data_IF_570795736094
#
_entry.id   IF_570795736094
#
_cell.length_a   1.000
_cell.length_b   1.000
_cell.length_c   1.000
_cell.angle_alpha   90.00
_cell.angle_beta   90.00
_cell.angle_gamma   90.00
#
_symmetry.space_group_name_H-M   'P 1'
#
loop_
_entity.id
_entity.type
_entity.pdbx_description
1 polymer ?
#
# COMPACT_ATOMS: atom_id res chain seq x y z
N UNK A 1 28.92 -16.51 10.71
CA UNK A 1 28.54 -15.78 9.16
C UNK A 1 27.51 -14.87 9.13
N UNK A 2 27.36 -13.63 9.12
CA UNK A 2 26.41 -12.96 8.92
C UNK A 2 26.21 -12.44 7.14
N UNK A 3 25.80 -12.92 6.46
CA UNK A 3 25.30 -12.87 4.76
C UNK A 3 23.81 -11.60 4.96
N UNK A 4 24.57 -10.76 4.06
CA UNK A 4 23.33 -9.57 3.60
C UNK A 4 23.24 -9.80 1.84
N UNK A 5 22.05 -10.27 1.72
CA UNK A 5 21.91 -10.14 0.00
C UNK A 5 21.59 -8.68 0.03
N UNK A 6 21.92 -8.84 -1.29
CA UNK A 6 21.80 -7.26 -1.19
C UNK A 6 20.54 -7.84 -2.75
N UNK A 7 19.22 -7.52 -2.30
CA UNK A 7 17.80 -7.79 -3.18
C UNK A 7 18.00 -6.54 -5.15
N UNK A 8 18.45 -6.67 -5.78
CA UNK A 8 18.71 -5.96 -6.89
C UNK A 8 17.02 -5.30 -6.69
N UNK A 9 17.05 -4.14 -7.13
CA UNK A 9 15.82 -2.75 -7.22
C UNK A 9 15.46 -3.47 -8.48
N UNK A 10 14.78 -4.88 -8.59
CA UNK A 10 13.30 -4.85 -9.65
C UNK A 10 12.56 -3.37 -9.57
N UNK A 11 12.73 -3.08 -10.74
CA UNK A 11 11.24 -2.72 -11.10
C UNK A 11 10.15 -3.16 -10.87
N UNK A 12 10.05 -3.31 -9.63
CA UNK A 12 8.42 -3.52 -9.64
C UNK A 12 7.37 -2.89 -10.28
N UNK A 13 7.26 -3.10 -11.64
CA UNK A 13 6.16 -2.23 -12.57
C UNK A 13 4.87 -2.70 -11.29
N UNK A 14 4.21 -1.82 -10.34
CA UNK A 14 3.09 -1.74 -9.52
C UNK A 14 2.07 -2.62 -10.40
N UNK A 15 2.22 -3.82 -9.64
CA UNK A 15 0.61 -4.48 -9.76
C UNK A 15 -0.05 -3.76 -9.57
N UNK A 16 -1.47 -3.76 -10.42
CA UNK A 16 -2.28 -2.36 -9.73
C UNK A 16 -3.22 -2.91 -8.33
N UNK A 17 -2.77 -2.11 -7.41
CA UNK A 17 -2.68 -2.56 -6.18
C UNK A 17 -3.93 -2.08 -5.73
N UNK A 18 -4.43 -3.28 -5.01
CA UNK A 18 -6.13 -3.27 -4.80
C UNK A 18 -6.41 -2.39 -3.81
N UNK A 19 -5.38 -1.93 -3.39
CA UNK A 19 -5.48 -0.91 -2.32
C UNK A 19 -4.48 0.08 -2.86
N UNK A 20 -5.04 1.64 -2.98
CA UNK A 20 -4.35 2.75 -2.60
C UNK A 20 -3.85 4.07 -1.59
N UNK A 21 -3.09 4.91 -1.62
CA UNK A 21 -2.50 5.03 -0.41
C UNK A 21 -3.21 6.97 -0.92
N UNK A 22 -4.02 7.11 -0.31
CA UNK A 22 -4.99 8.47 -0.06
C UNK A 22 -4.02 8.99 1.40
N UNK A 23 -3.79 10.45 0.90
CA UNK A 23 -3.91 11.17 2.04
C UNK A 23 -5.12 12.05 2.61
N UNK A 24 -5.67 11.63 3.64
CA UNK A 24 -6.98 11.68 3.93
C UNK A 24 -7.00 13.96 4.40
N UNK A 25 -7.51 14.74 4.09
CA UNK A 25 -7.54 15.96 4.05
C UNK A 25 -8.26 16.18 5.61
N UNK A 26 -9.47 15.32 5.64
CA UNK A 26 -10.15 15.33 7.28
C UNK A 26 -9.38 15.14 8.54
N UNK A 27 -8.32 13.91 8.10
CA UNK A 27 -7.38 13.99 9.20
C UNK A 27 -5.98 13.80 9.14
N UNK A 28 -5.78 14.14 8.42
CA UNK A 28 -4.58 14.13 7.66
C UNK A 28 -3.11 13.14 7.61
N UNK A 29 -3.83 11.79 8.04
CA UNK A 29 -3.48 10.30 7.89
C UNK A 29 -3.55 10.33 6.46
N UNK A 30 -2.73 8.54 6.49
CA UNK A 30 -2.68 8.01 5.22
C UNK A 30 -3.74 6.72 5.38
N UNK A 31 -4.19 6.76 4.51
CA UNK A 31 -5.87 5.33 4.38
C UNK A 31 -5.30 4.79 2.73
N UNK A 32 -5.08 3.60 2.77
CA UNK A 32 -5.50 2.13 2.36
C UNK A 32 -6.90 2.23 1.59
N UNK A 33 -7.14 2.34 1.19
CA UNK A 33 -8.80 2.50 0.48
C UNK A 33 -8.82 1.40 -0.62
N UNK A 34 -9.91 0.78 -1.16
CA UNK A 34 -9.82 -0.33 -1.57
C UNK A 34 -10.03 0.40 -3.24
N UNK A 35 -9.82 0.32 -4.35
CA UNK A 35 -10.29 0.97 -5.43
C UNK A 35 -11.42 0.58 -5.79
N UNK A 36 -11.63 -0.95 -5.81
CA UNK A 36 -12.98 -1.38 -6.33
C UNK A 36 -14.24 -1.17 -5.52
N UNK A 37 -13.76 -0.94 -3.95
CA UNK A 37 -14.81 -0.99 -3.22
C UNK A 37 -15.46 0.44 -2.10
N UNK A 38 -14.19 1.23 -2.18
CA UNK A 38 -14.00 2.44 -1.45
C UNK A 38 -13.52 2.06 -0.37
N UNK A 39 -13.63 1.10 0.24
CA UNK A 39 -13.57 0.39 1.49
C UNK A 39 -12.23 0.66 2.00
N UNK A 40 -12.09 1.23 3.34
CA UNK A 40 -10.76 1.15 4.06
C UNK A 40 -10.06 -0.20 4.35
N UNK A 41 -8.87 -0.47 4.08
CA UNK A 41 -8.07 -1.74 4.64
C UNK A 41 -8.47 -1.90 6.23
N UNK A 42 -8.67 -3.25 6.45
CA UNK A 42 -9.36 -3.40 8.01
C UNK A 42 -10.89 -3.19 8.24
N UNK A 43 -11.39 -2.61 7.43
CA UNK A 43 -13.13 -1.90 7.65
C UNK A 43 -13.70 -3.42 7.98
N UNK A 44 -13.81 -3.89 9.21
CA UNK A 44 -15.00 -4.62 9.65
C UNK A 44 -16.29 -4.27 9.73
N UNK A 45 -17.16 -5.04 8.30
CA UNK A 45 -18.13 -4.50 8.35
C UNK A 45 -19.02 -4.98 9.75
#
# INVERSE_FOLDING_TARGET
MKVQTWIAEEIVTPEPTTFELVRCPACTQVHFVNRSSGKLLGDKS
#
